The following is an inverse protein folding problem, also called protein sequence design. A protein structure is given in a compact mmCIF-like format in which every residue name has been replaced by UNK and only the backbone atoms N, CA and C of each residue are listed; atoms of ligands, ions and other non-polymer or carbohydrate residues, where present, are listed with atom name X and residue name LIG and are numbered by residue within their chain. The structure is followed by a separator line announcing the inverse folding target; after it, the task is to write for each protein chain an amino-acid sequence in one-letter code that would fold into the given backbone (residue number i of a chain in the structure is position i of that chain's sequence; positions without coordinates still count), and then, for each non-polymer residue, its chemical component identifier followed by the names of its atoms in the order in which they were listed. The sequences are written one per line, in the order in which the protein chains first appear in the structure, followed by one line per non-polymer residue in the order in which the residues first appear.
data_IF_829975173623
#
_entry.id   IF_829975173623
#
_cell.length_a   1.000
_cell.length_b   1.000
_cell.length_c   1.000
_cell.angle_alpha   90.00
_cell.angle_beta   90.00
_cell.angle_gamma   90.00
#
_symmetry.space_group_name_H-M   'P 1'
#
loop_
_entity.id
_entity.type
_entity.pdbx_description
1 polymer ?
#
# COMPACT_ATOMS: atom_id res chain seq x y z
N UNK A 1 15.38 -58.08 3.58
CA UNK A 1 13.89 -58.19 3.75
C UNK A 1 14.24 -56.99 4.74
N UNK A 2 14.45 -56.51 5.99
CA UNK A 2 14.19 -55.89 6.89
C UNK A 2 14.34 -54.52 6.77
N UNK A 3 15.67 -54.71 6.04
CA UNK A 3 16.33 -52.87 5.40
C UNK A 3 15.87 -52.22 4.30
N UNK A 4 15.27 -53.29 3.70
CA UNK A 4 13.79 -52.43 2.63
C UNK A 4 12.76 -52.09 3.12
N UNK A 5 12.00 -53.06 4.00
CA UNK A 5 11.22 -52.46 5.19
C UNK A 5 11.47 -51.00 5.81
N UNK A 6 12.24 -50.65 6.42
CA UNK A 6 12.55 -49.55 7.16
C UNK A 6 12.93 -48.40 6.23
N UNK A 7 13.58 -48.72 4.68
CA UNK A 7 13.77 -48.09 3.98
C UNK A 7 12.44 -47.16 3.49
N UNK A 8 11.50 -48.05 2.87
CA UNK A 8 9.97 -47.87 2.53
C UNK A 8 8.97 -46.94 3.89
N UNK A 9 9.40 -47.08 5.13
CA UNK A 9 8.74 -46.50 6.02
C UNK A 9 9.21 -45.14 6.31
N UNK A 10 10.61 -44.98 6.08
CA UNK A 10 11.48 -43.69 6.10
C UNK A 10 10.82 -42.76 4.94
N UNK A 11 10.86 -43.42 3.68
CA UNK A 11 10.59 -42.74 2.85
C UNK A 11 9.04 -42.25 2.75
N UNK A 12 8.23 -43.02 2.96
CA UNK A 12 6.94 -43.07 3.17
C UNK A 12 6.75 -41.60 4.06
N UNK A 13 7.13 -41.84 4.84
CA UNK A 13 7.05 -40.57 6.04
C UNK A 13 7.51 -39.32 5.53
N UNK A 14 8.49 -39.35 4.98
CA UNK A 14 9.03 -38.23 4.10
C UNK A 14 8.47 -37.37 3.28
N UNK A 15 7.58 -38.31 2.37
CA UNK A 15 6.68 -37.60 1.34
C UNK A 15 5.47 -37.68 2.34
N UNK A 16 5.11 -37.94 2.98
CA UNK A 16 3.77 -37.23 4.19
C UNK A 16 4.30 -35.95 4.43
N UNK A 17 5.43 -35.06 4.69
CA UNK A 17 5.89 -34.58 5.72
C UNK A 17 6.21 -33.43 4.61
N UNK A 18 6.70 -33.49 3.73
CA UNK A 18 7.34 -32.71 2.41
C UNK A 18 5.96 -32.02 1.98
N UNK A 19 5.34 -32.59 1.65
CA UNK A 19 3.63 -31.51 1.52
C UNK A 19 3.18 -30.31 1.96
N UNK A 20 3.36 -31.13 3.69
CA UNK A 20 2.96 -30.38 4.71
C UNK A 20 3.71 -29.07 5.39
N UNK A 21 4.73 -28.89 4.70
CA UNK A 21 5.97 -27.76 5.28
C UNK A 21 5.49 -27.11 3.83
N UNK A 22 5.38 -27.25 2.59
CA UNK A 22 5.35 -26.30 1.45
C UNK A 22 3.93 -25.23 1.71
N UNK A 23 2.79 -26.17 2.25
CA UNK A 23 1.46 -25.54 2.06
C UNK A 23 1.81 -24.75 3.88
N UNK A 24 2.71 -25.06 4.38
CA UNK A 24 2.80 -24.04 5.68
C UNK A 24 3.50 -22.58 5.18
N UNK A 25 4.58 -22.92 4.52
CA UNK A 25 5.57 -21.42 3.62
C UNK A 25 3.87 -20.56 3.00
N UNK A 26 3.30 -21.11 1.81
CA UNK A 26 2.56 -20.82 1.64
C UNK A 26 1.26 -19.76 2.18
N UNK A 27 1.24 -20.52 3.56
CA UNK A 27 0.53 -20.01 4.48
C UNK A 27 0.79 -18.42 5.18
N UNK A 28 1.82 -18.62 5.72
CA UNK A 28 2.74 -17.73 5.94
C UNK A 28 2.83 -16.62 5.14
N UNK A 29 3.20 -16.71 3.30
CA UNK A 29 3.35 -15.85 3.03
C UNK A 29 1.59 -15.00 2.66
N UNK A 30 0.76 -15.54 2.68
CA UNK A 30 -0.63 -15.16 2.12
C UNK A 30 -0.89 -14.17 3.21
N UNK A 31 -0.63 -14.48 4.74
CA UNK A 31 -0.56 -14.04 6.00
C UNK A 31 0.13 -13.15 6.06
N UNK A 32 1.28 -12.60 5.72
CA UNK A 32 2.02 -11.80 5.56
C UNK A 32 1.76 -10.36 4.77
N UNK A 33 1.29 -10.98 3.45
CA UNK A 33 0.70 -10.52 2.35
C UNK A 33 -0.58 -9.46 2.96
N UNK A 34 -1.54 -10.19 3.46
CA UNK A 34 -2.74 -10.22 3.92
C UNK A 34 -2.33 -8.78 5.17
N UNK A 35 -1.75 -9.02 5.91
CA UNK A 35 -1.05 -8.16 6.54
C UNK A 35 -0.70 -6.60 6.47
N UNK A 36 0.41 -7.08 5.52
CA UNK A 36 0.71 -5.66 4.66
C UNK A 36 0.09 -4.45 4.11
N UNK A 37 -1.05 -5.30 3.66
CA UNK A 37 -2.63 -5.06 3.00
C UNK A 37 -3.26 -3.83 4.53
N UNK A 38 -3.81 -4.79 5.09
CA UNK A 38 -3.81 -4.01 6.62
C UNK A 38 -3.34 -3.18 7.24
N UNK A 39 -2.13 -3.05 7.14
CA UNK A 39 -0.97 -2.07 7.82
C UNK A 39 -0.91 -0.63 6.95
N UNK A 40 -1.15 -0.91 5.17
CA UNK A 40 -1.19 0.20 4.17
C UNK A 40 -2.29 0.73 4.60
N UNK A 41 -3.77 0.05 4.51
CA UNK A 41 -5.08 0.39 4.50
C UNK A 41 -5.24 1.86 5.97
N UNK A 42 -4.58 0.89 6.81
CA UNK A 42 -4.86 1.86 8.25
C UNK A 42 -3.72 2.85 8.09
N UNK A 43 -2.11 3.01 7.76
CA UNK A 43 -1.68 4.20 7.57
C UNK A 43 -2.61 5.24 6.28
N UNK A 44 -3.61 4.62 5.19
CA UNK A 44 -3.99 5.49 4.44
C UNK A 44 -5.34 5.93 4.86
N UNK A 45 -6.10 5.46 5.91
CA UNK A 45 -7.03 5.65 6.71
C UNK A 45 -7.06 6.58 7.64
N UNK A 46 -5.53 6.61 8.27
CA UNK A 46 -5.21 7.90 9.53
C UNK A 46 -4.98 9.18 8.78
N UNK A 47 -4.04 9.24 7.25
CA UNK A 47 -3.77 10.11 6.80
C UNK A 47 -4.82 10.71 6.09
N UNK A 48 -5.77 9.92 5.71
CA UNK A 48 -7.37 10.48 5.18
C UNK A 48 -7.74 11.67 6.03
N UNK A 49 -8.45 10.63 7.31
CA UNK A 49 -8.43 11.54 8.69
C UNK A 49 -7.92 12.71 9.27
N UNK A 50 -6.72 12.85 9.38
CA UNK A 50 -5.74 13.98 9.45
C UNK A 50 -6.04 14.95 8.48
N UNK A 51 -5.75 14.51 7.30
CA UNK A 51 -6.51 15.65 6.20
C UNK A 51 -7.76 16.15 6.31
N UNK A 52 -9.07 15.40 6.41
CA UNK A 52 -10.60 15.84 6.80
C UNK A 52 -10.31 16.81 8.26
N UNK A 53 -9.60 16.37 9.03
CA UNK A 53 -9.23 17.46 10.33
C UNK A 53 -8.84 18.70 9.83
N UNK A 54 -7.50 18.86 9.20
CA UNK A 54 -7.25 20.11 8.66
C UNK A 54 -7.96 20.55 8.17
N UNK A 55 -8.65 19.80 7.01
CA UNK A 55 -10.20 21.03 6.44
C UNK A 55 -10.85 21.86 7.49
N UNK A 56 -10.98 21.18 8.53
CA UNK A 56 -12.09 21.72 9.69
C UNK A 56 -11.43 22.78 9.98
N UNK A 57 -10.08 22.68 10.89
CA UNK A 57 -9.68 23.40 11.83
C UNK A 57 -8.51 24.41 11.26
N UNK A 58 -8.03 24.18 9.57
CA UNK A 58 -6.76 24.76 9.56
C UNK A 58 -7.96 25.86 7.93
N UNK A 59 -8.51 27.22 8.13
CA UNK A 59 -8.55 27.60 6.99
C UNK A 59 -7.62 27.79 5.48
N UNK A 60 -6.85 28.47 6.39
CA UNK A 60 -5.38 28.80 4.93
C UNK A 60 -5.12 27.41 4.70
N UNK A 61 -5.41 26.25 5.29
CA UNK A 61 -5.19 24.82 3.80
C UNK A 61 -6.17 24.90 3.23
N UNK A 62 -7.46 25.28 3.48
CA UNK A 62 -8.65 25.03 2.81
C UNK A 62 -8.47 25.76 2.01
N UNK A 63 -8.54 27.52 2.13
CA UNK A 63 -7.75 28.24 0.82
C UNK A 63 -6.95 27.73 -0.09
N UNK A 64 -5.53 27.31 0.33
CA UNK A 64 -4.34 26.94 -0.47
C UNK A 64 -5.20 26.00 -1.72
N UNK A 65 -6.02 25.09 -0.96
CA UNK A 65 -6.37 23.52 -1.90
C UNK A 65 -7.59 24.26 -2.53
N UNK A 66 -8.30 25.15 -2.27
CA UNK A 66 -9.31 26.16 -3.32
C UNK A 66 -8.76 26.23 -4.29
N UNK A 67 -7.71 26.86 -3.84
CA UNK A 67 -6.50 27.70 -5.28
C UNK A 67 -6.26 26.91 -6.11
N UNK A 68 -5.26 25.47 -5.46
CA UNK A 68 -5.29 24.57 -6.02
C UNK A 68 -5.73 23.90 -6.90
N UNK A 69 -7.20 23.89 -6.41
CA UNK A 69 -8.11 22.98 -7.68
C UNK A 69 -9.13 24.70 -8.45
N UNK A 70 -8.78 25.53 -8.80
CA UNK A 70 -9.14 26.62 -9.64
C UNK A 70 -10.23 27.26 -8.97
N UNK A 71 -10.27 27.06 -7.58
CA UNK A 71 -11.80 28.15 -7.17
C UNK A 71 -10.63 29.18 -6.55
N UNK A 72 -11.61 30.07 -6.44
CA UNK A 72 -10.85 31.66 -5.63
C UNK A 72 -12.34 32.75 -4.70
N UNK A 73 -11.98 33.61 -4.01
CA UNK A 73 -12.78 34.39 -3.39
C UNK A 73 -13.30 35.26 -4.46
N UNK A 74 -14.69 35.42 -4.36
CA UNK A 74 -15.17 36.09 -5.17
C UNK A 74 -14.77 37.74 -5.09
N UNK A 75 -13.95 38.20 -4.41
CA UNK A 75 -13.29 39.29 -4.53
C UNK A 75 -12.16 39.21 -4.80
N UNK A 76 -11.09 38.22 -4.93
CA UNK A 76 -10.00 37.28 -5.22
C UNK A 76 -9.21 37.54 -6.57
N UNK A 77 -8.42 37.96 -6.87
CA UNK A 77 -7.66 38.11 -7.87
C UNK A 77 -5.81 37.13 -8.04
N UNK A 78 -6.37 36.38 -8.71
CA UNK A 78 -4.89 35.44 -8.37
C UNK A 78 -4.66 35.21 -9.70
N UNK A 79 -3.05 35.35 -9.64
CA UNK A 79 -2.19 35.55 -11.02
C UNK A 79 -1.50 34.05 -10.90
N UNK A 80 -1.87 33.27 -12.01
CA UNK A 80 -1.65 31.60 -12.57
C UNK A 80 -0.44 32.18 -13.41
N UNK A 81 0.97 31.56 -13.10
CA UNK A 81 1.79 31.65 -14.33
C UNK A 81 1.90 30.55 -14.52
N UNK A 82 2.20 29.89 -16.13
CA UNK A 82 1.95 28.81 -16.45
C UNK A 82 3.86 28.68 -16.59
N UNK A 83 4.07 27.23 -16.22
CA UNK A 83 5.35 26.80 -16.21
C UNK A 83 5.63 26.69 -17.97
N UNK A 84 6.67 28.24 -18.22
CA UNK A 84 6.86 28.55 -19.34
C UNK A 84 7.91 27.06 -20.37
N UNK A 85 6.46 26.75 -21.72
CA UNK A 85 7.38 25.87 -21.97
C UNK A 85 8.41 26.19 -22.41
N UNK A 86 9.86 25.73 -22.28
CA UNK A 86 11.27 25.61 -22.73
C UNK A 86 11.22 25.54 -23.70
N UNK A 87 11.34 26.62 -24.89
CA UNK A 87 11.94 26.60 -26.31
C UNK A 87 12.96 25.58 -26.45
N UNK A 88 12.09 24.52 -26.72
CA UNK A 88 13.34 23.78 -27.41
C UNK A 88 13.07 23.74 -28.94
N UNK A 89 14.16 24.79 -29.30
CA UNK A 89 14.75 25.48 -30.07
C UNK A 89 16.04 24.11 -30.82
N UNK A 90 15.98 23.28 -31.38
CA UNK A 90 17.59 22.75 -31.91
C UNK A 90 16.99 23.36 -33.11
#
# INVERSE_FOLDING_TARGET
VLGVLLLVVVVGIALAFIPKVHQFNTYQERSQMLQREIDQALITEQTLKEQQRRFTTDPDFVERIAHEVGYAHPDETIFHFPKTPETDER
#
